data_IF_905889459410
#
_entry.id   IF_905889459410
#
_cell.length_a   1.000
_cell.length_b   1.000
_cell.length_c   1.000
_cell.angle_alpha   90.00
_cell.angle_beta   90.00
_cell.angle_gamma   90.00
#
_symmetry.space_group_name_H-M   'P 1'
#
loop_
_entity.id
_entity.type
_entity.pdbx_description
1 polymer ?
#
# COMPACT_ATOMS: atom_id res chain seq x y z
N UNK A 1 -25.25 -53.02 63.42
CA UNK A 1 -26.33 -52.88 62.37
C UNK A 1 -25.30 -51.97 61.48
N UNK A 2 -24.70 -52.61 59.81
CA UNK A 2 -23.91 -51.82 59.38
C UNK A 2 -24.60 -51.37 58.71
N UNK A 3 -24.48 -50.26 58.00
CA UNK A 3 -24.98 -49.90 56.56
C UNK A 3 -23.98 -48.75 55.16
N UNK A 4 -23.38 -49.80 54.63
CA UNK A 4 -22.41 -49.78 53.58
C UNK A 4 -23.27 -48.53 52.64
N UNK A 5 -22.76 -47.42 52.30
CA UNK A 5 -23.33 -46.27 51.41
C UNK A 5 -22.20 -46.81 50.31
N UNK A 6 -22.43 -47.02 49.33
CA UNK A 6 -22.08 -47.02 48.07
C UNK A 6 -21.95 -45.56 47.33
N UNK A 7 -20.28 -45.65 47.58
CA UNK A 7 -20.17 -43.95 46.58
C UNK A 7 -20.06 -44.57 44.93
N UNK A 8 -20.91 -43.85 43.98
CA UNK A 8 -20.65 -44.12 42.71
C UNK A 8 -20.36 -42.71 42.70
N UNK A 9 -19.15 -43.10 41.92
CA UNK A 9 -18.05 -42.10 41.08
C UNK A 9 -18.41 -42.16 39.59
N UNK A 10 -18.66 -40.55 39.67
CA UNK A 10 -19.63 -40.51 38.00
C UNK A 10 -17.98 -39.84 37.27
N UNK A 11 -17.79 -40.47 36.45
CA UNK A 11 -16.33 -40.32 35.58
C UNK A 11 -17.09 -39.28 34.41
N UNK A 12 -16.81 -37.98 34.83
CA UNK A 12 -17.33 -37.18 33.50
C UNK A 12 -15.94 -37.38 32.30
N UNK A 13 -16.11 -38.05 31.24
CA UNK A 13 -15.35 -38.11 30.37
C UNK A 13 -15.22 -36.27 29.67
N UNK A 14 -14.43 -35.53 29.88
CA UNK A 14 -14.79 -34.24 28.87
C UNK A 14 -13.95 -34.66 27.84
N UNK A 15 -15.04 -34.66 26.85
CA UNK A 15 -14.50 -34.47 25.33
C UNK A 15 -13.84 -33.62 24.70
N UNK A 16 -12.83 -32.82 24.80
CA UNK A 16 -12.28 -31.65 24.49
C UNK A 16 -12.51 -31.87 23.02
N UNK A 17 -13.01 -31.41 22.45
CA UNK A 17 -13.04 -31.09 21.06
C UNK A 17 -12.25 -30.13 20.53
N UNK A 18 -10.60 -30.53 20.26
CA UNK A 18 -9.73 -30.05 19.51
C UNK A 18 -10.68 -29.50 18.35
N UNK A 19 -11.02 -28.45 18.07
CA UNK A 19 -11.78 -27.49 16.99
C UNK A 19 -10.40 -27.19 15.89
N UNK A 20 -9.70 -27.92 15.40
CA UNK A 20 -8.67 -27.76 14.51
C UNK A 20 -9.40 -26.64 13.64
N UNK A 21 -9.43 -25.68 14.02
CA UNK A 21 -9.61 -24.05 12.87
C UNK A 21 -8.70 -24.47 11.89
N UNK A 22 -8.85 -24.61 10.98
CA UNK A 22 -8.02 -24.47 9.23
C UNK A 22 -8.11 -23.05 9.61
N UNK A 23 -6.85 -22.43 10.24
CA UNK A 23 -6.53 -20.94 10.15
C UNK A 23 -5.57 -21.13 8.98
N UNK A 24 -6.80 -20.05 7.46
CA UNK A 24 -5.85 -19.81 6.71
C UNK A 24 -4.30 -19.31 7.29
N UNK A 25 -3.60 -19.47 7.37
CA UNK A 25 -2.38 -18.66 8.30
C UNK A 25 -1.77 -17.67 6.71
N UNK A 26 -2.34 -16.44 7.00
CA UNK A 26 -2.01 -15.55 6.31
C UNK A 26 -0.67 -14.90 7.18
N UNK A 27 0.53 -14.26 6.13
CA UNK A 27 1.40 -13.66 6.68
C UNK A 27 1.19 -12.22 6.47
N UNK A 28 1.57 -11.08 7.67
CA UNK A 28 1.68 -9.58 7.30
C UNK A 28 2.65 -8.95 7.77
N UNK A 29 3.27 -8.13 6.28
CA UNK A 29 3.95 -7.71 6.23
C UNK A 29 4.13 -6.00 6.32
N UNK A 30 4.67 -4.96 6.80
CA UNK A 30 5.16 -4.00 6.55
C UNK A 30 6.01 -3.44 5.98
N UNK A 31 6.26 -2.18 5.20
CA UNK A 31 7.15 -1.79 4.74
C UNK A 31 6.79 -0.04 4.51
N UNK A 32 7.96 0.72 5.10
CA UNK A 32 8.19 2.20 5.15
C UNK A 32 8.46 2.64 3.53
N UNK A 33 7.49 3.16 2.83
CA UNK A 33 7.65 3.50 0.83
C UNK A 33 8.31 5.09 1.36
N UNK A 34 9.56 6.15 0.71
CA UNK A 34 10.05 6.83 1.43
C UNK A 34 10.22 7.63 -0.40
N UNK A 35 9.94 9.06 -0.83
CA UNK A 35 9.46 9.77 -1.06
C UNK A 35 10.86 10.59 -1.32
N UNK A 36 11.82 10.55 -1.78
CA UNK A 36 12.83 11.78 -1.57
C UNK A 36 12.63 12.59 -2.90
N UNK A 37 12.86 14.35 -2.58
CA UNK A 37 12.54 15.24 -3.54
C UNK A 37 13.95 16.11 -3.51
N UNK A 38 14.53 16.38 -4.40
CA UNK A 38 15.44 17.59 -4.59
C UNK A 38 14.66 18.93 -4.75
N UNK A 39 14.75 19.69 -4.23
CA UNK A 39 14.17 21.11 -4.32
C UNK A 39 15.37 22.57 -4.12
N UNK A 40 15.07 23.45 -4.72
CA UNK A 40 15.87 24.84 -4.55
C UNK A 40 16.50 25.11 -2.62
N UNK A 41 15.94 25.10 -1.69
CA UNK A 41 15.03 24.90 0.10
C UNK A 41 15.55 23.53 0.44
N UNK A 42 16.48 23.02 -0.06
CA UNK A 42 17.02 21.45 -0.10
C UNK A 42 16.06 20.08 -0.24
N UNK A 43 16.67 19.17 -0.03
CA UNK A 43 15.89 17.99 0.42
C UNK A 43 14.34 17.76 0.95
N UNK A 44 13.23 17.54 0.26
CA UNK A 44 12.10 17.39 1.17
C UNK A 44 12.18 15.97 0.87
N UNK A 45 11.38 15.00 1.85
CA UNK A 45 10.92 13.57 2.08
C UNK A 45 9.73 13.63 2.98
N UNK A 46 8.84 12.46 2.03
CA UNK A 46 7.66 12.48 2.87
C UNK A 46 7.65 10.29 3.07
N UNK A 47 7.22 9.69 3.70
CA UNK A 47 6.85 8.41 4.06
C UNK A 47 5.36 8.58 4.45
N UNK A 48 5.23 6.84 4.21
CA UNK A 48 4.22 6.21 4.40
C UNK A 48 4.41 4.92 4.58
N UNK A 49 3.66 3.82 5.80
CA UNK A 49 4.32 2.35 6.32
C UNK A 49 2.58 1.80 5.63
N UNK A 50 3.05 0.57 5.16
CA UNK A 50 2.05 0.27 4.75
C UNK A 50 2.39 -1.36 4.74
N UNK A 51 1.05 -2.36 4.35
CA UNK A 51 0.52 -3.17 5.55
C UNK A 51 0.19 -4.18 3.85
N UNK A 52 0.85 -5.30 3.94
CA UNK A 52 0.43 -6.72 2.96
C UNK A 52 0.06 -7.63 3.80
N UNK A 53 -1.01 -7.81 3.75
CA UNK A 53 -1.59 -9.18 3.73
C UNK A 53 -1.52 -10.34 3.17
N UNK A 54 -0.91 -11.52 3.33
CA UNK A 54 -1.08 -12.86 2.38
C UNK A 54 -1.71 -13.61 3.14
N UNK A 55 -2.69 -14.10 2.26
CA UNK A 55 -3.64 -15.07 2.65
C UNK A 55 -3.72 -16.48 1.83
N UNK A 56 -3.75 -17.64 2.41
CA UNK A 56 -3.81 -18.65 1.94
C UNK A 56 -4.87 -19.30 1.74
N UNK A 57 -5.52 -19.28 0.05
CA UNK A 57 -6.79 -19.71 -0.08
C UNK A 57 -6.70 -21.18 -0.43
N UNK A 58 -7.76 -21.28 -1.13
CA UNK A 58 -8.08 -22.99 -2.00
C UNK A 58 -6.90 -22.49 -3.73
N UNK A 59 -6.10 -23.98 -3.31
CA UNK A 59 -5.24 -23.53 -4.87
C UNK A 59 -6.13 -24.33 -5.88
N UNK A 60 -6.51 -23.51 -6.73
CA UNK A 60 -7.12 -24.19 -8.15
C UNK A 60 -6.20 -24.67 -9.20
N UNK A 61 -6.31 -24.75 -10.29
CA UNK A 61 -5.42 -25.65 -11.07
C UNK A 61 -5.16 -24.08 -12.03
N UNK A 62 -5.44 -22.87 -12.03
CA UNK A 62 -5.38 -21.51 -12.90
C UNK A 62 -5.12 -20.95 -11.80
N UNK A 63 -4.76 -21.08 -10.08
CA UNK A 63 -4.48 -20.02 -9.15
C UNK A 63 -3.50 -20.37 -8.48
N UNK A 64 -2.62 -19.35 -8.08
CA UNK A 64 -1.71 -19.95 -6.83
C UNK A 64 -1.94 -19.90 -5.42
N UNK A 65 -3.44 -19.95 -5.25
CA UNK A 65 -4.24 -19.78 -3.76
C UNK A 65 -3.62 -19.04 -2.87
N UNK A 66 -2.55 -18.19 -3.27
CA UNK A 66 -2.19 -16.85 -2.94
C UNK A 66 -2.66 -15.54 -3.04
N UNK A 67 -3.45 -14.76 -2.00
CA UNK A 67 -3.88 -13.39 -2.50
C UNK A 67 -2.98 -12.53 -1.25
N UNK A 68 -2.67 -11.35 -1.98
CA UNK A 68 -2.37 -9.92 -1.42
C UNK A 68 -3.36 -9.16 -1.50
N UNK A 69 -3.68 -8.37 0.47
CA UNK A 69 -4.12 -7.00 0.27
C UNK A 69 -3.13 -5.84 0.59
N UNK A 70 -3.52 -5.08 0.12
CA UNK A 70 -2.14 -3.80 0.68
C UNK A 70 -3.13 -2.79 1.58
N UNK A 71 -2.91 -2.73 2.64
CA UNK A 71 -3.43 -1.38 3.46
C UNK A 71 -2.16 -0.31 3.66
N UNK A 72 -2.55 0.68 3.42
CA UNK A 72 -2.46 2.18 4.03
C UNK A 72 -2.77 2.92 3.56
N UNK A 73 -1.68 4.36 3.24
CA UNK A 73 -2.09 5.31 2.80
C UNK A 73 -0.97 5.81 1.74
N UNK A 74 -1.57 6.80 1.04
CA UNK A 74 -0.69 7.55 -0.42
C UNK A 74 0.55 8.18 1.05
N UNK A 75 1.75 8.74 0.09
CA UNK A 75 3.08 9.25 0.65
C UNK A 75 2.32 11.19 0.32
N UNK A 76 2.50 11.76 1.34
CA UNK A 76 2.43 13.20 0.46
C UNK A 76 3.93 13.72 1.05
N UNK A 77 4.30 14.67 -0.06
CA UNK A 77 5.69 15.30 0.08
C UNK A 77 5.61 16.65 0.15
N UNK A 78 5.73 17.74 0.77
CA UNK A 78 5.45 18.89 1.15
C UNK A 78 6.91 19.29 0.44
N UNK A 79 6.04 20.50 -0.46
CA UNK A 79 7.30 20.79 -0.99
C UNK A 79 7.10 22.53 -1.00
N UNK A 80 8.07 23.40 -1.34
CA UNK A 80 8.28 24.56 -1.22
C UNK A 80 6.77 24.95 -1.88
N UNK A 81 6.15 26.61 -1.36
CA UNK A 81 5.05 27.11 -1.71
C UNK A 81 3.95 26.44 -1.43
N UNK A 82 3.91 25.55 -0.54
CA UNK A 82 2.47 25.08 0.43
C UNK A 82 2.47 23.80 -0.87
N UNK A 83 3.11 23.45 -2.16
CA UNK A 83 2.47 22.29 -2.60
C UNK A 83 2.90 21.24 -2.26
N UNK A 84 1.97 20.07 -2.53
CA UNK A 84 1.97 18.40 -1.61
C UNK A 84 2.23 17.75 -3.09
N UNK A 85 3.14 17.11 -3.53
CA UNK A 85 3.31 15.88 -4.13
C UNK A 85 2.96 14.52 -3.33
N UNK A 86 1.87 13.80 -3.98
CA UNK A 86 1.28 12.78 -3.46
C UNK A 86 2.03 11.43 -4.76
N UNK A 87 2.31 10.25 -3.79
CA UNK A 87 2.72 8.78 -4.48
C UNK A 87 1.82 7.77 -4.03
N UNK A 88 0.62 7.66 -5.00
CA UNK A 88 -0.49 6.89 -4.71
C UNK A 88 -0.03 5.46 -4.05
N UNK A 89 -1.62 4.61 -3.64
CA UNK A 89 -1.33 3.26 -3.37
C UNK A 89 -2.14 2.65 -4.51
N UNK A 90 -1.32 2.89 -5.56
CA UNK A 90 -2.48 2.56 -6.89
C UNK A 90 -1.38 1.48 -7.43
N UNK A 91 -0.16 1.55 -7.01
CA UNK A 91 0.52 0.09 -7.78
C UNK A 91 0.73 -1.01 -7.02
N UNK A 92 0.34 -1.94 -7.68
CA UNK A 92 0.62 -3.07 -6.79
C UNK A 92 1.71 -3.29 -5.46
N UNK A 93 1.47 -3.93 -5.04
CA UNK A 93 2.97 -4.02 -3.83
C UNK A 93 3.63 -5.22 -3.86
N UNK A 94 3.48 -5.99 -5.03
CA UNK A 94 3.73 -6.88 -5.71
C UNK A 94 5.00 -5.83 -6.45
N UNK A 95 4.65 -5.41 -7.33
CA UNK A 95 5.45 -4.55 -8.37
C UNK A 95 6.24 -3.70 -7.49
N UNK A 96 5.84 -2.63 -6.57
CA UNK A 96 7.01 -1.93 -5.64
C UNK A 96 7.78 -3.22 -5.01
N UNK A 97 7.71 -4.42 -4.23
CA UNK A 97 8.52 -5.49 -3.94
C UNK A 97 9.79 -6.01 -4.84
N UNK A 98 8.82 -6.16 -5.95
CA UNK A 98 10.10 -6.95 -6.51
C UNK A 98 11.20 -5.82 -7.56
N UNK A 99 10.55 -4.78 -7.27
CA UNK A 99 11.55 -3.54 -8.24
C UNK A 99 12.37 -3.60 -6.65
N UNK A 100 12.10 -2.81 -5.92
CA UNK A 100 12.73 -2.90 -4.42
C UNK A 100 13.88 -4.02 -4.05
N UNK A 101 13.05 -5.29 -3.36
CA UNK A 101 14.20 -6.28 -2.74
C UNK A 101 14.06 -7.59 -4.39
N UNK A 102 13.36 -7.45 -5.27
CA UNK A 102 13.52 -8.90 -6.41
C UNK A 102 12.52 -9.77 -6.17
N UNK A 103 11.60 -9.42 -5.18
CA UNK A 103 10.44 -10.35 -4.68
C UNK A 103 9.83 -9.82 -3.73
N UNK A 104 8.20 -10.62 -3.33
CA UNK A 104 7.72 -10.42 -2.47
C UNK A 104 7.19 -11.56 -1.97
N UNK A 105 7.78 -12.88 -2.12
CA UNK A 105 8.33 -14.16 -1.05
C UNK A 105 8.20 -13.73 0.13
N UNK A 106 7.65 -14.43 1.40
CA UNK A 106 7.98 -14.49 2.57
C UNK A 106 9.55 -14.58 2.53
N UNK A 107 10.49 -15.11 1.99
CA UNK A 107 11.84 -15.76 2.12
C UNK A 107 12.95 -14.57 2.14
N UNK A 108 12.28 -13.35 0.82
CA UNK A 108 13.06 -12.51 0.37
C UNK A 108 12.36 -11.07 1.61
N UNK A 109 11.08 -11.28 1.87
CA UNK A 109 10.75 -10.39 2.65
C UNK A 109 11.28 -10.51 3.90
N UNK A 110 11.53 -11.89 4.45
CA UNK A 110 12.27 -11.97 5.80
C UNK A 110 13.76 -11.89 6.01
N UNK A 111 14.30 -11.81 4.66
CA UNK A 111 15.54 -11.35 5.08
C UNK A 111 16.01 -10.07 4.45
N UNK A 112 15.08 -8.92 3.65
CA UNK A 112 15.18 -7.66 3.69
C UNK A 112 14.46 -7.21 5.04
N UNK A 113 13.96 -7.61 5.75
CA UNK A 113 13.82 -7.11 7.35
C UNK A 113 14.97 -7.43 8.32
N UNK A 114 15.47 -8.35 8.19
CA UNK A 114 16.71 -9.15 8.88
C UNK A 114 17.89 -7.99 8.67
N UNK A 115 18.07 -7.86 7.56
CA UNK A 115 19.36 -7.20 6.80
C UNK A 115 18.83 -6.07 6.85
N UNK A 116 17.70 -5.10 7.66
CA UNK A 116 17.21 -3.62 7.83
C UNK A 116 17.28 -3.13 6.29
N UNK A 117 17.64 -3.77 4.84
CA UNK A 117 17.54 -3.70 3.81
C UNK A 117 16.96 -2.55 3.25
N UNK A 118 17.54 -1.06 3.11
CA UNK A 118 17.06 -0.28 2.05
C UNK A 118 16.86 -0.02 0.52
N UNK A 119 15.93 -0.35 0.01
CA UNK A 119 16.13 -0.61 -1.36
C UNK A 119 15.29 0.33 -2.26
N UNK A 120 16.11 0.93 -3.28
CA UNK A 120 15.58 1.56 -4.14
C UNK A 120 14.16 0.97 -5.05
N UNK A 121 13.38 1.85 -5.24
CA UNK A 121 12.31 1.43 -6.26
C UNK A 121 13.05 1.66 -7.68
N UNK A 122 12.90 1.08 -8.63
CA UNK A 122 13.41 1.02 -9.90
C UNK A 122 12.09 1.27 -10.90
N UNK A 123 11.97 2.02 -11.57
CA UNK A 123 10.91 1.70 -12.95
C UNK A 123 11.15 0.19 -13.44
N UNK A 124 10.02 -0.07 -13.68
CA UNK A 124 10.19 -1.46 -14.89
C UNK A 124 10.37 -0.63 -16.07
N UNK A 125 11.23 -1.61 -17.04
CA UNK A 125 11.09 -1.02 -18.14
C UNK A 125 9.90 -1.51 -19.03
N UNK A 126 9.57 -0.76 -20.22
CA UNK A 126 8.56 -0.82 -20.59
C UNK A 126 8.36 -2.47 -21.10
N UNK A 127 7.41 -2.90 -21.50
CA UNK A 127 6.90 -4.58 -21.83
C UNK A 127 6.73 -4.41 -22.99
N UNK A 128 7.55 -4.97 -23.65
CA UNK A 128 7.07 -5.45 -25.43
C UNK A 128 5.62 -5.29 -25.50
N UNK A 129 4.98 -4.35 -26.05
CA UNK A 129 4.01 -4.26 -26.81
C UNK A 129 3.15 -3.21 -25.68
N UNK A 130 3.38 -2.73 -24.56
CA UNK A 130 3.27 -1.73 -24.16
C UNK A 130 2.93 -0.27 -25.14
N UNK A 131 1.65 0.58 -25.35
CA UNK A 131 2.05 1.24 -26.12
C UNK A 131 2.64 2.93 -25.21
N UNK A 132 3.56 3.11 -25.48
CA UNK A 132 4.51 4.78 -24.90
C UNK A 132 3.91 5.36 -24.47
N UNK A 133 2.68 5.72 -25.30
CA UNK A 133 1.64 7.01 -25.45
C UNK A 133 0.93 6.56 -24.02
N UNK A 134 0.71 5.61 -23.82
CA UNK A 134 -0.19 5.35 -22.94
C UNK A 134 0.00 5.95 -21.63
N UNK A 135 -0.45 7.04 -20.95
CA UNK A 135 -0.34 7.05 -19.45
C UNK A 135 0.25 5.81 -18.84
N UNK A 136 -1.05 4.93 -18.63
CA UNK A 136 -0.73 3.92 -17.64
C UNK A 136 0.52 2.85 -17.85
N UNK A 137 1.06 2.93 -19.18
CA UNK A 137 2.50 2.43 -18.87
C UNK A 137 3.55 3.10 -18.30
N UNK A 138 3.72 4.10 -17.61
CA UNK A 138 4.68 4.93 -16.84
C UNK A 138 4.46 4.62 -15.68
N UNK A 139 3.74 3.53 -15.00
CA UNK A 139 3.35 3.51 -13.55
C UNK A 139 4.04 1.75 -13.35
N UNK A 140 4.48 1.08 -14.52
CA UNK A 140 5.20 -0.59 -13.99
C UNK A 140 5.88 -0.11 -13.10
N UNK A 141 5.80 -0.23 -12.03
CA UNK A 141 6.93 -0.02 -10.87
C UNK A 141 6.93 1.00 -9.81
N UNK A 142 6.65 2.46 -10.29
CA UNK A 142 6.41 3.46 -9.74
C UNK A 142 5.26 3.66 -8.82
N UNK A 143 5.05 4.15 -7.81
CA UNK A 143 3.83 4.75 -7.30
C UNK A 143 3.47 5.83 -8.32
N UNK A 144 2.31 6.15 -8.78
CA UNK A 144 1.74 7.15 -9.72
C UNK A 144 2.07 8.81 -8.99
N UNK A 145 2.31 9.51 -9.09
CA UNK A 145 2.84 10.88 -8.37
C UNK A 145 1.69 11.81 -9.12
N UNK A 146 0.94 12.52 -8.33
CA UNK A 146 0.09 13.34 -8.24
C UNK A 146 0.25 14.92 -7.48
N UNK A 147 -0.34 15.83 -7.63
CA UNK A 147 -0.82 16.95 -7.78
C UNK A 147 -1.85 17.09 -7.69
N UNK A 148 -2.86 18.11 -6.76
CA UNK A 148 -3.80 18.96 -7.03
C UNK A 148 -3.50 20.29 -7.00
N UNK A 149 -4.23 21.11 -7.85
CA UNK A 149 -3.76 23.28 -7.69
C UNK A 149 -4.83 22.99 -6.91
N UNK A 150 -6.13 22.63 -6.38
CA UNK A 150 -6.33 23.11 -5.24
C UNK A 150 -6.78 21.87 -4.19
N UNK A 151 -6.27 21.22 -3.13
CA UNK A 151 -6.41 20.20 -2.23
C UNK A 151 -8.01 20.19 -1.88
N UNK A 152 -8.72 20.65 -2.03
CA UNK A 152 -10.29 20.58 -1.50
C UNK A 152 -11.42 20.59 -2.83
N UNK A 153 -10.46 20.65 -4.17
CA UNK A 153 -11.38 19.82 -5.10
C UNK A 153 -10.60 18.88 -5.74
N UNK A 154 -11.25 17.40 -6.03
CA UNK A 154 -10.30 15.99 -6.47
C UNK A 154 -10.32 15.92 -7.90
N UNK A 155 -11.08 17.28 -8.76
CA UNK A 155 -11.12 17.59 -9.86
C UNK A 155 -9.97 18.22 -10.47
N UNK A 156 -8.76 18.56 -9.54
CA UNK A 156 -8.10 19.48 -9.87
C UNK A 156 -6.88 18.46 -9.89
N UNK A 157 -7.11 17.31 -9.58
CA UNK A 157 -5.73 16.00 -9.40
C UNK A 157 -4.76 16.37 -10.91
N UNK A 158 -3.76 16.37 -10.73
CA UNK A 158 -2.88 16.53 -11.88
C UNK A 158 -1.85 14.77 -11.96
N UNK A 159 -1.84 14.09 -12.78
CA UNK A 159 -0.51 13.06 -12.76
C UNK A 159 1.00 13.98 -13.87
N UNK A 160 1.96 13.47 -12.38
CA UNK A 160 3.26 13.90 -12.99
C UNK A 160 3.78 13.14 -13.46
N UNK A 161 5.00 13.16 -13.93
CA UNK A 161 5.85 12.92 -14.67
C UNK A 161 6.93 12.21 -13.69
N UNK A 162 7.33 11.31 -13.10
CA UNK A 162 8.61 11.43 -12.46
C UNK A 162 10.27 12.19 -12.59
N UNK A 163 10.44 12.49 -14.01
CA UNK A 163 11.43 12.97 -14.82
C UNK A 163 10.75 14.28 -15.18
N UNK A 164 9.84 15.15 -14.83
CA UNK A 164 9.16 16.41 -15.48
C UNK A 164 8.44 16.82 -13.88
N UNK A 165 8.79 17.21 -12.80
CA UNK A 165 8.56 17.73 -11.26
C UNK A 165 8.57 18.69 -11.64
N UNK A 166 9.86 19.75 -12.19
CA UNK A 166 9.98 20.96 -11.93
C UNK A 166 9.13 21.76 -12.85
N UNK A 167 8.12 20.70 -14.16
CA UNK A 167 7.59 21.55 -14.54
C UNK A 167 6.26 21.97 -13.69
N UNK A 168 5.82 21.28 -12.77
CA UNK A 168 4.86 21.69 -11.97
C UNK A 168 4.91 22.54 -10.64
N UNK A 169 6.42 21.80 -9.74
CA UNK A 169 6.46 22.22 -8.78
C UNK A 169 7.75 23.64 -8.67
N UNK A 170 8.31 24.05 -9.83
CA UNK A 170 9.35 25.09 -10.39
C UNK A 170 10.54 24.01 -10.38
N UNK A 171 11.54 25.28 -10.95
CA UNK A 171 12.86 25.16 -11.50
C UNK A 171 14.01 23.95 -10.37
N UNK A 172 14.47 23.43 -10.28
CA UNK A 172 15.47 22.73 -9.35
C UNK A 172 14.70 21.55 -8.81
N UNK A 173 13.32 21.65 -8.85
CA UNK A 173 12.69 20.45 -8.13
C UNK A 173 12.79 19.04 -8.77
N UNK A 174 13.27 17.79 -8.35
CA UNK A 174 13.52 16.41 -9.41
C UNK A 174 12.76 15.63 -8.03
N UNK A 175 12.48 14.58 -8.62
CA UNK A 175 12.35 13.26 -7.95
C UNK A 175 13.76 12.59 -7.59
N UNK A 176 13.85 12.61 -6.53
CA UNK A 176 15.65 12.16 -6.04
C UNK A 176 15.38 10.65 -6.07
N UNK A 177 14.63 10.02 -5.29
CA UNK A 177 14.70 8.44 -5.35
C UNK A 177 13.12 8.08 -4.25
N UNK A 178 12.76 6.92 -5.18
CA UNK A 178 12.02 6.22 -4.08
C UNK A 178 12.32 5.03 -3.20
N UNK A 179 11.88 5.14 -2.45
CA UNK A 179 12.65 3.34 -1.62
C UNK A 179 11.55 3.00 -0.65
N UNK A 180 12.36 1.68 -0.12
CA UNK A 180 11.58 1.00 0.26
C UNK A 180 12.43 0.36 1.61
N UNK A 181 11.49 0.42 2.71
CA UNK A 181 12.20 -0.74 3.90
C UNK A 181 11.38 -1.26 4.93
N UNK A 182 11.63 -2.64 5.11
CA UNK A 182 10.89 -3.39 5.83
C UNK A 182 10.94 -2.99 7.44
N UNK A 183 9.24 -3.02 7.90
CA UNK A 183 9.45 -1.82 9.57
C UNK A 183 8.39 -3.07 10.51
N UNK A 184 8.46 -2.62 11.73
CA UNK A 184 7.27 -3.38 12.61
C UNK A 184 7.10 -1.85 12.58
N UNK A 185 6.87 -0.59 12.47
CA UNK A 185 6.06 0.62 12.80
C UNK A 185 4.43 0.47 12.61
N UNK A 186 3.68 0.88 12.87
CA UNK A 186 2.20 1.35 12.68
C UNK A 186 1.90 1.43 11.33
N UNK A 187 1.12 1.27 10.51
CA UNK A 187 0.61 1.59 9.81
C UNK A 187 -0.03 2.88 9.44
N UNK A 188 0.42 3.83 8.46
CA UNK A 188 0.30 4.92 8.44
C UNK A 188 -1.02 5.74 8.40
N UNK A 189 -1.68 6.36 9.10
CA UNK A 189 -3.28 6.78 8.64
C UNK A 189 -3.67 8.50 9.10
N UNK A 190 -3.83 9.21 8.62
CA UNK A 190 -4.60 10.19 8.57
C UNK A 190 -4.53 11.66 7.18
N UNK A 191 -4.42 10.88 5.96
CA UNK A 191 -4.91 11.17 4.87
C UNK A 191 -5.54 11.88 4.75
N UNK A 192 -6.69 11.74 5.50
CA UNK A 192 -7.74 12.25 5.38
C UNK A 192 -7.81 13.99 5.85
N UNK A 193 -7.05 14.31 6.81
CA UNK A 193 -6.60 15.59 7.29
C UNK A 193 -5.92 16.59 6.20
N UNK A 194 -5.37 15.76 4.91
CA UNK A 194 -4.92 16.42 3.99
C UNK A 194 -5.39 16.90 2.97
N UNK A 195 -6.47 15.79 2.46
CA UNK A 195 -7.43 15.33 1.32
C UNK A 195 -8.88 15.12 1.75
N UNK A 196 -9.66 16.32 2.38
CA UNK A 196 -10.67 15.97 3.37
C UNK A 196 -12.40 15.92 2.40
N UNK A 197 -11.96 15.82 1.15
CA UNK A 197 -12.62 15.28 0.36
C UNK A 197 -12.92 13.21 0.33
N UNK A 198 -11.64 12.82 0.94
CA UNK A 198 -11.90 11.46 0.84
C UNK A 198 -12.83 10.66 1.25
N UNK A 199 -13.72 10.86 2.85
CA UNK A 199 -14.62 10.49 2.85
C UNK A 199 -15.77 10.97 2.59
N UNK A 200 -16.14 11.41 1.23
CA UNK A 200 -17.34 12.06 0.79
C UNK A 200 -17.12 11.77 -1.29
N UNK A 201 -16.36 10.63 -1.09
CA UNK A 201 -16.02 10.62 -2.37
C UNK A 201 -17.04 9.95 -3.84
N UNK A 202 -18.08 9.25 -3.00
CA UNK A 202 -19.47 9.00 -3.94
C UNK A 202 -19.52 10.60 -4.59
N UNK A 203 -19.82 11.84 -3.94
CA UNK A 203 -20.31 13.02 -5.01
C UNK A 203 -19.61 12.66 -6.15
N UNK A 204 -18.44 12.63 -5.85
CA UNK A 204 -17.29 13.02 -6.91
C UNK A 204 -17.48 11.52 -7.97
N UNK A 205 -17.40 10.40 -8.25
CA UNK A 205 -17.41 9.34 -8.22
C UNK A 205 -18.83 9.22 -9.65
N UNK A 206 -19.74 9.82 -9.23
CA UNK A 206 -20.97 10.03 -10.18
C UNK A 206 -20.60 11.16 -10.88
N UNK A 207 -19.69 11.98 -11.19
CA UNK A 207 -19.61 13.04 -12.18
C UNK A 207 -19.21 12.35 -13.28
N UNK A 208 -19.99 12.71 -14.50
CA UNK A 208 -19.08 12.20 -15.65
C UNK A 208 -17.43 12.88 -16.41
N UNK A 209 -17.38 13.95 -15.88
CA UNK A 209 -16.48 14.64 -16.08
C UNK A 209 -15.47 14.47 -15.14
N UNK A 210 -15.54 13.46 -14.22
CA UNK A 210 -13.97 13.10 -13.15
C UNK A 210 -13.29 12.01 -14.30
N UNK A 211 -12.23 12.48 -14.50
CA UNK A 211 -11.10 11.73 -15.11
C UNK A 211 -10.50 10.68 -14.15
N UNK A 212 -10.48 10.59 -13.64
CA UNK A 212 -10.25 9.53 -11.88
C UNK A 212 -11.69 8.71 -12.37
N UNK A 213 -11.47 7.43 -12.35
CA UNK A 213 -12.49 6.00 -12.48
C UNK A 213 -12.56 5.96 -11.48
N UNK A 214 -13.31 5.37 -10.59
CA UNK A 214 -14.13 4.58 -9.16
C UNK A 214 -12.73 4.17 -8.17
N UNK A 215 -11.23 4.00 -8.66
CA UNK A 215 -10.35 3.88 -7.61
C UNK A 215 -9.67 4.90 -7.50
N UNK A 216 -9.68 6.16 -7.30
CA UNK A 216 -9.28 7.38 -6.93
C UNK A 216 -9.15 7.12 -5.12
N UNK A 217 -10.61 6.76 -4.22
CA UNK A 217 -10.08 6.70 -3.69
C UNK A 217 -9.22 5.62 -2.45
N UNK A 218 -9.10 4.32 -3.15
CA UNK A 218 -8.68 3.67 -2.79
C UNK A 218 -6.70 3.86 -3.00
N UNK A 219 -7.02 4.31 -4.13
CA UNK A 219 -5.20 4.95 -4.33
C UNK A 219 -4.90 5.96 -3.39
N UNK A 220 -5.76 6.78 -2.63
CA UNK A 220 -5.32 7.40 -1.26
C UNK A 220 -5.12 6.13 0.22
N UNK A 221 -5.78 5.37 0.05
CA UNK A 221 -6.08 4.29 1.10
C UNK A 221 -7.24 4.68 1.83
N UNK A 222 -8.02 5.14 1.47
CA UNK A 222 -9.44 6.09 2.05
C UNK A 222 -10.65 4.69 2.13
N UNK A 223 -10.48 3.55 1.73
CA UNK A 223 -11.42 2.61 1.99
C UNK A 223 -10.89 1.24 3.28
N UNK A 224 -11.29 2.39 4.49
CA UNK A 224 -11.80 1.40 5.60
C UNK A 224 -12.87 1.00 5.32
N UNK A 225 -12.97 0.02 5.49
CA UNK A 225 -14.15 -1.02 5.71
C UNK A 225 -14.45 -1.03 7.83
N UNK A 226 -15.70 0.06 7.26
CA UNK A 226 -16.14 0.68 8.93
C UNK A 226 -17.24 -1.09 9.45
#
# INVERSE_FOLDING_TARGET
MFRRGIFSALLVLGATTLVFGCGMFGKTYRYKLTVEVNTPQGLKTGYAVREINYTQGIKLPDSSGVYATENGEAVAVELPGGQTLFALLDTDAYVTLQTGFGGDSPAILDAARADKRVAVVKPFPPTIGTNPTDPSNYFHGYPRLVQFKNLRDPMSMTTIKPDALAASFGPGVRLKRITIQMTNDPVTTGIEKRIPWIDHLDRYLADPKNPFTSTLPGDFGGFRNN
#
